data_IF_418167454286
#
_entry.id   IF_418167454286
#
_cell.length_a   1.000
_cell.length_b   1.000
_cell.length_c   1.000
_cell.angle_alpha   90.00
_cell.angle_beta   90.00
_cell.angle_gamma   90.00
#
_symmetry.space_group_name_H-M   'P 1'
#
loop_
_entity.id
_entity.type
_entity.pdbx_description
1 polymer ?
#
# COMPACT_ATOMS: atom_id res chain seq x y z
N UNK A 1 -11.02 4.83 25.30
CA UNK A 1 -10.26 5.53 24.02
C UNK A 1 -11.51 5.46 23.06
N UNK A 2 -12.45 6.40 23.06
CA UNK A 2 -13.47 5.97 21.74
C UNK A 2 -13.36 6.48 20.32
N UNK A 3 -12.84 6.30 19.53
CA UNK A 3 -12.47 7.21 18.47
C UNK A 3 -13.52 7.84 17.36
N UNK A 4 -15.23 7.17 18.01
CA UNK A 4 -16.11 7.01 16.97
C UNK A 4 -15.90 5.83 16.09
N UNK A 5 -15.29 5.33 15.98
CA UNK A 5 -15.17 4.13 14.63
C UNK A 5 -16.49 3.30 14.67
N UNK A 6 -17.21 2.78 16.05
CA UNK A 6 -18.18 1.61 15.57
C UNK A 6 -19.45 2.65 15.30
N UNK A 7 -19.19 4.14 15.81
CA UNK A 7 -20.26 4.78 15.03
C UNK A 7 -20.22 4.76 13.75
N UNK A 8 -18.81 5.52 13.29
CA UNK A 8 -18.70 5.50 11.65
C UNK A 8 -19.21 4.61 10.76
N UNK A 9 -18.61 2.87 11.38
CA UNK A 9 -18.81 1.62 10.70
C UNK A 9 -20.53 1.52 10.56
N UNK A 10 -21.23 1.74 11.51
CA UNK A 10 -23.06 2.08 11.30
C UNK A 10 -23.65 3.22 10.68
N UNK A 11 -22.61 4.11 10.24
CA UNK A 11 -23.01 5.30 9.33
C UNK A 11 -23.02 5.32 8.22
N UNK A 12 -21.91 4.25 7.37
CA UNK A 12 -21.35 3.66 6.36
C UNK A 12 -21.05 2.63 5.90
N UNK A 13 -22.24 1.69 6.35
CA UNK A 13 -22.20 0.38 6.06
C UNK A 13 -22.11 0.04 5.05
N UNK A 14 -22.45 0.93 3.57
CA UNK A 14 -22.49 0.54 2.18
C UNK A 14 -21.24 0.98 2.18
N UNK A 15 -19.82 1.56 2.28
CA UNK A 15 -18.42 1.58 2.00
C UNK A 15 -17.78 1.14 2.99
N UNK A 16 -17.98 0.67 3.95
CA UNK A 16 -18.09 -0.99 5.05
C UNK A 16 -17.61 -2.44 4.27
N UNK A 17 -18.96 -2.26 3.56
CA UNK A 17 -19.24 -3.51 3.13
C UNK A 17 -18.49 -3.63 1.73
N UNK A 18 -18.40 -2.65 1.09
CA UNK A 18 -17.57 -2.24 -0.34
C UNK A 18 -16.12 -2.61 -0.08
N UNK A 19 -15.73 -2.19 1.42
CA UNK A 19 -13.72 -1.81 1.69
C UNK A 19 -14.02 -3.77 2.15
N UNK A 20 -15.10 -4.32 2.56
CA UNK A 20 -14.76 -6.13 2.78
C UNK A 20 -14.46 -6.63 1.46
N UNK A 21 -15.40 -6.19 0.68
CA UNK A 21 -15.27 -6.68 -0.96
C UNK A 21 -13.92 -6.60 -1.29
N UNK A 22 -13.56 -5.10 -1.50
CA UNK A 22 -11.98 -5.20 -2.09
C UNK A 22 -10.94 -6.24 -1.19
N UNK A 23 -10.98 -6.49 -0.02
CA UNK A 23 -10.18 -6.80 1.23
C UNK A 23 -10.23 -8.99 0.35
N UNK A 24 -11.58 -8.78 -0.06
CA UNK A 24 -12.13 -10.16 -0.43
C UNK A 24 -10.85 -10.44 -1.71
N UNK A 25 -11.35 -9.87 -2.45
CA UNK A 25 -10.80 -9.90 -3.92
C UNK A 25 -9.20 -9.76 -3.39
N UNK A 26 -8.59 -8.78 -3.47
CA UNK A 26 -7.16 -8.56 -3.10
C UNK A 26 -6.54 -10.05 -2.25
N UNK A 27 -7.14 -10.45 -1.38
CA UNK A 27 -6.52 -11.79 -0.67
C UNK A 27 -6.88 -13.05 -1.71
N UNK A 28 -7.85 -13.03 -3.19
CA UNK A 28 -7.69 -13.67 -3.86
C UNK A 28 -6.77 -13.59 -4.49
N UNK A 29 -6.57 -12.08 -4.88
CA UNK A 29 -5.46 -12.00 -6.09
C UNK A 29 -4.05 -12.48 -5.45
N UNK A 30 -3.92 -12.19 -4.56
CA UNK A 30 -2.68 -12.68 -3.69
C UNK A 30 -1.98 -13.72 -3.36
N UNK A 31 -3.14 -14.43 -3.02
CA UNK A 31 -3.24 -16.13 -3.30
C UNK A 31 -2.61 -16.76 -4.55
N UNK A 32 -3.44 -16.19 -5.60
CA UNK A 32 -3.16 -16.58 -7.13
C UNK A 32 -1.75 -16.32 -7.59
N UNK A 33 -1.30 -14.78 -7.02
CA UNK A 33 -0.30 -14.26 -7.16
C UNK A 33 0.83 -15.29 -6.29
N UNK A 34 0.97 -15.50 -5.19
CA UNK A 34 1.90 -16.26 -3.97
C UNK A 34 1.91 -17.54 -4.69
N UNK A 35 0.93 -18.29 -5.11
CA UNK A 35 0.44 -20.07 -6.03
C UNK A 35 1.62 -19.02 -7.64
N UNK A 36 1.63 -18.77 -7.94
CA UNK A 36 2.42 -18.17 -9.05
C UNK A 36 4.19 -18.15 -8.59
N UNK A 37 3.97 -16.60 -8.05
CA UNK A 37 5.24 -16.80 -7.49
C UNK A 37 6.36 -18.21 -6.70
N UNK A 38 5.75 -18.93 -5.93
CA UNK A 38 6.21 -20.26 -5.43
C UNK A 38 6.72 -21.20 -6.78
N UNK A 39 5.35 -21.38 -7.62
CA UNK A 39 5.84 -22.09 -9.03
C UNK A 39 6.91 -22.18 -9.63
N UNK A 40 7.13 -20.76 -10.03
CA UNK A 40 8.40 -20.12 -10.22
C UNK A 40 9.59 -20.21 -9.42
N UNK A 41 9.66 -19.62 -8.23
CA UNK A 41 10.59 -20.31 -7.66
C UNK A 41 11.17 -21.88 -7.01
N UNK A 42 10.13 -22.58 -7.54
CA UNK A 42 9.91 -23.70 -7.02
C UNK A 42 10.07 -24.52 -5.66
N UNK A 43 9.24 -23.59 -4.79
CA UNK A 43 9.21 -23.52 -3.40
C UNK A 43 7.75 -24.07 -3.03
N UNK A 44 7.72 -24.15 -1.99
CA UNK A 44 6.48 -25.22 -1.67
C UNK A 44 6.36 -24.82 0.29
N UNK A 45 6.78 -23.53 0.60
CA UNK A 45 6.16 -23.26 1.22
C UNK A 45 5.02 -22.76 2.10
N UNK A 46 4.13 -23.16 2.95
CA UNK A 46 3.10 -22.47 3.53
C UNK A 46 2.91 -21.28 4.07
N UNK A 47 1.89 -20.58 2.99
CA UNK A 47 1.21 -18.56 3.05
C UNK A 47 1.19 -18.52 4.50
N UNK A 48 1.39 -18.98 5.57
CA UNK A 48 0.83 -18.57 7.06
C UNK A 48 1.83 -19.59 7.51
N UNK A 49 3.50 -19.52 7.63
CA UNK A 49 4.18 -20.23 8.80
C UNK A 49 4.07 -19.00 9.99
N UNK A 50 4.41 -19.38 11.05
CA UNK A 50 4.63 -18.96 12.50
C UNK A 50 5.58 -17.57 12.41
N UNK A 51 6.63 -17.78 11.54
CA UNK A 51 7.78 -16.63 10.75
C UNK A 51 7.38 -16.21 9.97
N UNK A 52 6.69 -16.52 9.28
CA UNK A 52 5.60 -15.12 8.30
C UNK A 52 4.80 -14.33 8.99
N UNK A 53 4.35 -15.05 9.98
CA UNK A 53 2.73 -14.49 10.76
C UNK A 53 3.81 -12.90 11.36
N UNK A 54 4.93 -13.54 12.07
CA UNK A 54 5.47 -12.40 13.32
C UNK A 54 6.22 -11.27 12.34
N UNK A 55 6.86 -12.18 11.10
CA UNK A 55 7.22 -10.44 10.03
C UNK A 55 5.88 -10.04 10.01
N UNK A 56 5.23 -10.36 9.30
CA UNK A 56 3.68 -9.43 8.95
C UNK A 56 3.42 -8.66 10.06
N UNK A 57 3.23 -9.06 11.15
CA UNK A 57 3.12 -8.15 12.32
C UNK A 57 3.93 -6.99 12.80
N UNK A 58 4.90 -7.61 12.59
CA UNK A 58 6.10 -6.64 13.14
C UNK A 58 6.43 -5.12 11.65
N UNK A 59 6.43 -5.83 10.21
CA UNK A 59 6.17 -5.16 9.46
C UNK A 59 5.20 -3.67 9.28
N UNK A 60 3.73 -4.68 9.83
CA UNK A 60 2.61 -3.95 9.65
C UNK A 60 2.82 -2.60 10.79
N UNK A 61 2.97 -2.86 12.02
CA UNK A 61 3.53 -2.24 13.13
C UNK A 61 4.31 -1.47 12.52
N UNK A 62 5.40 -1.56 12.03
CA UNK A 62 6.40 -0.37 11.14
C UNK A 62 5.81 0.73 10.23
N UNK A 63 4.87 -0.10 9.26
CA UNK A 63 4.52 0.84 8.34
C UNK A 63 2.80 1.52 8.74
N UNK A 64 2.27 1.58 10.05
CA UNK A 64 1.60 1.84 10.72
C UNK A 64 2.62 3.26 11.52
N UNK A 65 3.72 2.62 12.39
CA UNK A 65 4.44 4.72 12.13
C UNK A 65 4.59 4.87 11.44
N UNK A 66 5.55 4.21 10.32
CA UNK A 66 5.60 5.31 9.04
C UNK A 66 4.40 6.19 8.39
N UNK A 67 3.14 5.77 8.57
CA UNK A 67 2.05 6.14 8.29
C UNK A 67 1.53 8.00 9.13
N UNK A 68 1.73 7.62 10.05
CA UNK A 68 1.71 8.40 10.96
C UNK A 68 2.50 9.81 10.80
N UNK A 69 3.73 9.12 10.21
CA UNK A 69 4.73 10.64 9.63
C UNK A 69 4.25 11.13 8.23
N UNK A 70 3.02 11.18 8.06
CA UNK A 70 2.08 11.95 6.66
C UNK A 70 2.79 13.27 6.23
N UNK A 71 2.85 13.96 5.43
CA UNK A 71 3.79 14.99 4.95
C UNK A 71 2.90 15.25 4.00
N UNK A 72 2.30 16.93 3.93
CA UNK A 72 2.04 16.95 2.88
C UNK A 72 2.20 17.49 1.81
N UNK A 73 1.87 17.31 0.20
CA UNK A 73 3.13 18.13 -0.71
C UNK A 73 2.70 19.60 -1.10
N UNK A 74 4.10 20.21 -1.28
CA UNK A 74 3.90 21.66 -1.80
C UNK A 74 3.04 21.81 -2.69
N UNK A 75 3.26 20.95 -3.80
CA UNK A 75 2.79 21.03 -5.02
C UNK A 75 1.13 20.59 -5.25
N UNK A 76 0.36 20.00 -4.30
CA UNK A 76 -1.09 19.57 -4.27
C UNK A 76 -1.43 19.90 -2.65
N UNK A 77 -2.74 19.93 -2.99
CA UNK A 77 -4.02 20.04 -2.01
C UNK A 77 -3.68 19.11 -0.79
N UNK A 78 -3.49 19.87 0.59
CA UNK A 78 -3.58 19.47 1.15
C UNK A 78 -3.97 17.94 1.90
N UNK A 79 -5.06 17.33 1.77
CA UNK A 79 -5.75 16.28 1.69
C UNK A 79 -4.77 15.18 1.17
N UNK A 80 -3.76 15.39 0.01
CA UNK A 80 -2.53 14.83 -0.95
C UNK A 80 -1.22 14.64 -0.10
N UNK A 81 -1.46 13.75 0.61
CA UNK A 81 -0.59 13.48 1.75
C UNK A 81 1.11 12.26 1.46
N UNK A 82 1.63 12.24 1.61
CA UNK A 82 2.84 11.46 1.08
C UNK A 82 3.44 10.65 2.73
N UNK A 83 3.96 9.66 2.59
CA UNK A 83 4.35 8.89 3.75
C UNK A 83 4.77 7.56 2.82
N UNK A 84 5.80 6.97 3.88
CA UNK A 84 6.69 5.78 3.82
C UNK A 84 6.27 4.41 4.19
N UNK A 85 4.54 3.98 4.11
CA UNK A 85 4.14 2.93 5.10
C UNK A 85 3.87 1.89 4.21
N UNK A 86 4.11 2.12 2.64
CA UNK A 86 4.24 0.75 1.37
C UNK A 86 5.66 0.36 1.67
N UNK A 87 6.89 0.74 2.60
CA UNK A 87 7.87 0.33 1.55
C UNK A 87 8.46 -0.87 2.89
N UNK A 88 8.07 -1.37 3.86
CA UNK A 88 7.89 -2.06 4.62
C UNK A 88 7.52 -3.38 4.41
N UNK A 89 5.98 -2.81 3.56
CA UNK A 89 5.34 -4.50 3.20
C UNK A 89 5.61 -4.75 1.64
N UNK A 90 6.66 -3.73 0.88
CA UNK A 90 7.55 -4.09 -0.40
C UNK A 90 8.52 -4.67 0.47
N UNK A 91 9.45 -5.00 1.28
CA UNK A 91 11.16 -5.35 1.43
C UNK A 91 10.31 -6.51 2.27
N UNK A 92 9.18 -6.83 2.71
CA UNK A 92 8.83 -8.42 3.62
C UNK A 92 7.99 -8.90 2.05
N UNK A 93 7.73 -8.16 1.11
CA UNK A 93 7.53 -8.73 0.01
C UNK A 93 8.09 -9.67 -0.73
N UNK A 94 9.19 -9.28 -1.05
CA UNK A 94 10.10 -9.35 -1.73
C UNK A 94 11.02 -10.20 -1.08
N UNK A 95 11.54 -10.18 0.39
CA UNK A 95 11.75 -11.59 1.26
C UNK A 95 10.84 -12.88 1.04
N UNK A 96 9.22 -12.75 1.54
CA UNK A 96 8.33 -14.09 1.42
C UNK A 96 7.26 -14.28 0.30
N UNK A 97 7.24 -13.29 -0.18
CA UNK A 97 6.37 -13.43 -1.61
C UNK A 97 5.05 -12.44 -1.66
N UNK A 98 4.24 -12.15 -2.62
CA UNK A 98 3.17 -11.30 -2.40
C UNK A 98 1.56 -10.92 -1.56
N UNK A 99 1.99 -12.08 -1.11
CA UNK A 99 1.00 -12.49 0.30
C UNK A 99 1.07 -11.53 1.26
N UNK A 100 2.40 -12.04 1.70
CA UNK A 100 2.85 -11.12 3.04
C UNK A 100 2.82 -9.59 2.57
N UNK A 101 3.21 -9.03 1.43
CA UNK A 101 2.90 -7.56 1.18
C UNK A 101 1.49 -7.14 1.30
N UNK A 102 0.49 -7.99 1.33
CA UNK A 102 -0.73 -7.73 1.20
C UNK A 102 -1.43 -7.73 2.59
N UNK A 103 -1.13 -8.78 2.99
CA UNK A 103 -1.52 -8.85 4.61
C UNK A 103 -0.74 -7.32 5.41
N UNK A 104 0.56 -6.96 5.23
CA UNK A 104 1.38 -5.99 6.00
C UNK A 104 0.18 -4.70 5.91
N UNK A 105 -0.05 -4.55 4.21
CA UNK A 105 -0.92 -3.25 3.71
C UNK A 105 -2.12 -3.66 4.94
N UNK A 106 -2.99 -4.74 4.74
CA UNK A 106 -4.05 -5.08 5.37
C UNK A 106 -4.17 -4.84 7.11
N UNK A 107 -3.03 -5.02 7.48
CA UNK A 107 -2.77 -4.80 8.86
C UNK A 107 -2.35 -3.55 9.66
N UNK A 108 -1.73 -3.24 8.57
CA UNK A 108 -1.45 -1.21 8.78
C UNK A 108 -2.60 -0.83 8.10
N UNK A 109 -3.63 -1.07 7.72
CA UNK A 109 -5.42 -0.10 7.69
C UNK A 109 -5.92 -0.47 8.98
N UNK A 110 -6.12 -1.70 9.41
CA UNK A 110 -6.95 -1.99 10.24
C UNK A 110 -6.19 -1.16 11.52
N UNK A 111 -5.02 -1.35 11.55
CA UNK A 111 -4.36 -0.48 13.01
C UNK A 111 -4.66 0.78 13.44
N UNK A 112 -4.91 1.55 12.05
CA UNK A 112 -5.08 2.89 11.73
C UNK A 112 -6.45 3.07 12.03
N UNK A 113 -7.05 2.32 11.15
CA UNK A 113 -8.78 2.87 12.06
C UNK A 113 -8.86 2.34 12.84
N UNK A 114 -8.47 1.06 13.73
CA UNK A 114 -8.59 1.34 15.19
C UNK A 114 -7.98 2.38 16.35
N UNK A 115 -6.58 3.15 15.72
CA UNK A 115 -6.21 3.78 16.81
C UNK A 115 -6.66 5.42 16.31
N UNK A 116 -6.77 5.72 14.94
CA UNK A 116 -6.90 7.01 14.63
C UNK A 116 -8.45 7.13 14.15
N UNK A 117 -9.51 5.83 14.09
CA UNK A 117 -10.93 6.14 13.61
C UNK A 117 -10.57 6.67 11.93
N UNK A 118 -11.51 6.86 10.97
CA UNK A 118 -11.81 7.59 10.10
C UNK A 118 -12.73 8.58 10.03
N UNK A 119 -11.89 9.77 8.84
CA UNK A 119 -12.41 11.22 8.63
C UNK A 119 -13.17 11.15 7.26
N UNK A 120 -12.61 9.94 6.67
CA UNK A 120 -13.01 9.66 5.27
C UNK A 120 -14.13 8.90 4.88
N UNK A 121 -15.14 8.10 5.83
CA UNK A 121 -16.39 7.11 5.90
C UNK A 121 -15.63 6.06 4.59
N UNK A 122 -14.12 5.77 5.49
CA UNK A 122 -13.61 4.58 5.03
C UNK A 122 -12.76 4.55 3.47
N UNK A 123 -13.24 5.73 2.81
CA UNK A 123 -12.46 5.28 1.45
C UNK A 123 -11.62 5.91 1.35
N UNK A 124 -10.30 6.74 2.18
CA UNK A 124 -9.60 7.19 1.94
C UNK A 124 -8.30 5.97 2.91
N UNK A 125 -9.14 5.34 3.70
CA UNK A 125 -8.33 4.02 4.14
C UNK A 125 -8.51 3.02 3.02
N UNK A 126 -9.59 3.05 2.46
CA UNK A 126 -9.67 1.92 1.15
C UNK A 126 -8.46 1.90 0.18
N UNK A 127 -8.74 3.42 -0.44
CA UNK A 127 -7.36 4.14 -1.07
C UNK A 127 -6.22 3.69 -0.99
N UNK A 128 -5.65 3.67 0.39
CA UNK A 128 -4.52 3.39 0.68
C UNK A 128 -4.33 2.12 0.55
N UNK A 129 -5.47 1.47 1.07
CA UNK A 129 -5.28 -0.72 0.57
C UNK A 129 -4.68 -0.72 -0.84
N UNK A 130 -5.32 -0.25 -1.51
CA UNK A 130 -5.66 -0.36 -2.90
C UNK A 130 -4.50 0.26 -3.90
N UNK A 131 -4.20 1.10 -3.43
CA UNK A 131 -2.96 1.50 -4.15
C UNK A 131 -1.68 0.72 -3.46
N UNK A 132 -1.44 0.65 -2.21
CA UNK A 132 -0.39 -0.28 -1.60
C UNK A 132 -0.40 -1.64 -2.40
N UNK A 133 -1.39 -2.26 -2.52
CA UNK A 133 -1.92 -3.78 -2.80
C UNK A 133 -1.27 -3.44 -4.67
N UNK A 134 -1.56 -2.18 -4.84
CA UNK A 134 -1.54 -1.98 -6.96
C UNK A 134 0.34 -2.01 -6.94
N UNK A 135 0.58 -1.25 -5.91
CA UNK A 135 2.25 -1.43 -5.95
C UNK A 135 2.79 -2.41 -6.20
N UNK A 136 2.64 -3.26 -4.56
CA UNK A 136 3.12 -4.58 -4.57
C UNK A 136 3.21 -5.72 -4.72
N UNK A 137 1.76 -6.01 -5.23
CA UNK A 137 1.27 -7.48 -6.09
C UNK A 137 2.39 -7.41 -7.70
N UNK A 138 2.39 -6.15 -8.48
CA UNK A 138 3.20 -6.41 -9.76
C UNK A 138 4.68 -6.71 -9.43
N UNK A 139 5.21 -5.58 -8.31
CA UNK A 139 6.86 -5.67 -8.11
C UNK A 139 7.15 -6.86 -7.30
N UNK A 140 6.61 -7.62 -6.39
CA UNK A 140 6.85 -8.89 -6.15
C UNK A 140 6.50 -10.14 -7.51
N UNK A 141 5.38 -10.20 -7.87
CA UNK A 141 5.48 -10.95 -8.94
C UNK A 141 6.91 -11.10 -9.98
N UNK A 142 7.00 -10.30 -10.24
CA UNK A 142 8.24 -9.77 -11.23
C UNK A 142 9.35 -10.14 -10.86
N UNK A 143 9.70 -9.29 -9.28
CA UNK A 143 10.71 -9.78 -8.79
C UNK A 143 11.10 -11.15 -8.86
N UNK A 144 9.66 -12.15 -8.52
CA UNK A 144 10.28 -13.66 -8.13
C UNK A 144 10.47 -14.38 -9.16
N UNK A 145 10.64 -13.80 -10.75
CA UNK A 145 11.02 -14.57 -11.75
C UNK A 145 12.29 -14.90 -11.75
N UNK A 146 13.33 -13.48 -11.13
CA UNK A 146 14.52 -13.44 -10.90
C UNK A 146 15.37 -13.12 -9.81
N UNK A 147 15.50 -13.46 -8.62
CA UNK A 147 15.89 -12.55 -7.58
C UNK A 147 17.44 -12.06 -7.61
N UNK A 148 17.33 -11.14 -8.24
CA UNK A 148 18.46 -9.86 -8.64
C UNK A 148 18.26 -8.51 -8.18
N UNK A 149 19.58 -7.76 -8.41
CA UNK A 149 19.52 -6.07 -8.55
C UNK A 149 18.80 -5.75 -9.66
N UNK A 150 18.73 -6.25 -10.58
CA UNK A 150 18.56 -5.76 -11.95
C UNK A 150 17.03 -5.97 -11.62
N UNK A 151 16.62 -6.80 -11.25
CA UNK A 151 14.81 -7.28 -11.46
C UNK A 151 14.06 -6.91 -10.20
N UNK A 152 15.05 -6.75 -9.00
CA UNK A 152 13.96 -5.77 -7.85
C UNK A 152 13.83 -4.08 -8.27
N UNK A 153 15.21 -3.69 -9.35
CA UNK A 153 14.61 -2.45 -9.69
C UNK A 153 13.53 -2.30 -10.86
N UNK A 154 13.01 -3.10 -11.99
CA UNK A 154 12.76 -3.00 -12.79
C UNK A 154 10.85 -3.13 -11.95
N UNK A 155 11.03 -4.48 -11.50
CA UNK A 155 10.15 -4.63 -10.07
C UNK A 155 9.62 -3.62 -10.01
N UNK A 156 10.34 -2.43 -9.49
CA UNK A 156 10.04 -1.37 -8.48
C UNK A 156 9.62 -0.31 -9.71
N UNK A 157 10.17 0.05 -10.56
CA UNK A 157 9.74 0.90 -11.64
C UNK A 157 7.78 0.26 -12.04
N UNK A 158 8.13 -0.98 -12.31
CA UNK A 158 6.58 -1.51 -13.29
C UNK A 158 5.79 -1.01 -11.74
N UNK A 159 6.10 -1.64 -10.87
CA UNK A 159 4.87 -1.37 -9.17
C UNK A 159 4.95 0.37 -8.99
N UNK A 160 6.03 1.15 -10.03
CA UNK A 160 5.29 2.75 -9.43
C UNK A 160 4.65 3.61 -10.88
N UNK A 161 4.99 3.19 -12.19
CA UNK A 161 4.02 3.09 -13.03
C UNK A 161 2.78 2.83 -12.45
N UNK A 162 2.52 1.44 -12.26
CA UNK A 162 1.15 0.48 -11.90
C UNK A 162 0.71 1.60 -11.24
N UNK A 163 0.87 2.06 -9.80
CA UNK A 163 0.36 3.02 -9.11
C UNK A 163 -0.38 4.48 -9.65
N UNK A 164 0.92 4.47 -10.34
CA UNK A 164 0.65 5.95 -11.03
C UNK A 164 -0.14 6.03 -12.17
N UNK A 165 -1.17 4.85 -12.51
CA UNK A 165 -1.57 4.49 -13.44
C UNK A 165 -3.02 4.51 -12.52
N UNK A 166 -3.01 3.15 -11.78
CA UNK A 166 -4.26 2.81 -11.09
C UNK A 166 -4.83 4.21 -9.74
N UNK A 167 -3.51 4.57 -9.32
CA UNK A 167 -3.88 6.07 -8.14
C UNK A 167 -4.34 7.29 -9.01
N UNK A 168 -4.08 7.62 -10.69
CA UNK A 168 -4.58 8.14 -11.52
C UNK A 168 -6.48 7.81 -11.77
N UNK A 169 -6.21 6.76 -12.01
CA UNK A 169 -7.73 6.40 -12.50
C UNK A 169 -8.88 6.63 -11.26
N UNK A 170 -8.11 5.49 -10.22
CA UNK A 170 -9.00 5.95 -9.20
C UNK A 170 -9.33 7.21 -8.57
N UNK A 171 -8.40 8.41 -8.78
CA UNK A 171 -8.79 9.19 -8.50
C UNK A 171 -9.88 10.29 -9.16
N UNK A 172 -9.62 9.55 -10.62
CA UNK A 172 -10.70 10.49 -11.17
C UNK A 172 -12.27 9.96 -11.72
N UNK A 173 -12.33 8.74 -11.23
CA UNK A 173 -13.42 8.09 -11.30
C UNK A 173 -14.05 7.49 -10.07
N UNK A 174 -13.48 7.14 -8.85
CA UNK A 174 -14.12 6.87 -7.62
C UNK A 174 -13.55 8.31 -6.81
N UNK A 175 -12.56 8.26 -6.14
CA UNK A 175 -12.11 8.79 -4.68
C UNK A 175 -12.72 10.25 -4.96
N UNK A 176 -12.42 11.03 -5.49
CA UNK A 176 -12.88 12.52 -6.07
C UNK A 176 -14.52 12.59 -6.02
N UNK A 177 -15.02 11.82 -7.02
CA UNK A 177 -16.21 11.61 -6.69
C UNK A 177 -17.00 11.30 -5.18
N UNK A 178 -16.53 10.42 -4.87
CA UNK A 178 -16.58 10.06 -3.32
C UNK A 178 -16.41 10.72 -2.59
N UNK A 179 -15.33 11.99 -2.17
CA UNK A 179 -15.19 12.60 -1.64
C UNK A 179 -16.17 14.05 -1.69
N UNK A 180 -16.82 14.00 -2.95
CA UNK A 180 -17.23 15.14 -3.18
C UNK A 180 -18.87 15.08 -2.53
N UNK A 181 -19.27 13.50 -3.21
CA UNK A 181 -20.26 12.97 -2.05
C UNK A 181 -20.56 12.76 -0.54
N UNK A 182 -19.54 12.46 0.08
CA UNK A 182 -19.01 11.79 1.88
C UNK A 182 -19.40 14.20 2.09
N UNK A 183 -18.60 15.05 1.45
CA UNK A 183 -18.87 15.97 1.77
C UNK A 183 -19.91 17.06 1.26
N UNK A 184 -20.29 16.28 0.52
CA UNK A 184 -21.92 17.20 -0.01
C UNK A 184 -21.38 18.40 -0.79
N UNK A 185 -20.10 18.62 -1.25
CA UNK A 185 -19.32 19.47 -1.77
C UNK A 185 -19.29 19.07 -3.91
N UNK A 186 -19.37 20.25 -4.65
CA UNK A 186 -19.27 19.74 -5.78
C UNK A 186 -17.64 19.44 -5.97
N UNK A 187 -17.73 18.67 -7.04
CA UNK A 187 -16.49 18.22 -7.33
C UNK A 187 -15.20 19.34 -8.05
N UNK A 188 -15.77 20.33 -8.32
CA UNK A 188 -15.41 21.49 -8.24
C UNK A 188 -14.57 22.55 -7.26
N UNK A 189 -15.29 21.90 -6.13
CA UNK A 189 -14.14 22.37 -4.95
C UNK A 189 -13.32 22.07 -4.60
N UNK A 190 -12.72 20.46 -5.25
CA UNK A 190 -11.42 19.94 -5.12
C UNK A 190 -10.61 20.55 -6.23
N UNK A 191 -11.21 21.33 -7.00
CA UNK A 191 -10.48 21.30 -8.31
C UNK A 191 -9.65 23.01 -7.85
N UNK A 192 -10.44 23.67 -7.27
CA UNK A 192 -10.16 25.00 -7.04
C UNK A 192 -9.38 24.97 -6.02
N UNK A 193 -9.48 24.26 -5.30
CA UNK A 193 -8.14 23.51 -3.73
C UNK A 193 -6.96 23.26 -4.83
N UNK A 194 -6.81 22.35 -5.78
CA UNK A 194 -5.55 22.40 -6.26
C UNK A 194 -4.92 23.61 -7.42
N UNK A 195 -6.29 24.69 -8.15
CA UNK A 195 -5.70 25.46 -9.02
C UNK A 195 -5.21 26.84 -7.77
N UNK A 196 -5.63 26.91 -6.49
CA UNK A 196 -4.64 27.48 -6.00
C UNK A 196 -3.23 27.22 -5.49
N UNK A 197 -3.18 26.03 -6.11
CA UNK A 197 -1.83 25.56 -5.10
C UNK A 197 -0.92 25.69 -6.83
N UNK A 198 -1.46 25.39 -7.95
CA UNK A 198 -0.64 25.20 -9.09
C UNK A 198 -1.86 26.17 -9.99
N UNK A 199 -1.72 26.99 -10.83
CA UNK A 199 -2.97 27.29 -11.60
C UNK A 199 -3.02 26.98 -12.80
N UNK A 200 -2.04 26.06 -13.38
CA UNK A 200 -2.75 24.95 -14.16
C UNK A 200 -3.56 23.87 -14.01
N UNK A 201 -4.01 23.61 -12.84
CA UNK A 201 -5.12 22.57 -12.47
C UNK A 201 -6.43 23.86 -12.64
N UNK A 202 -6.99 23.19 -13.80
CA UNK A 202 -8.61 23.74 -14.17
C UNK A 202 -9.88 22.53 -14.15
N UNK A 203 -9.40 21.46 -14.06
CA UNK A 203 -10.35 20.39 -14.03
C UNK A 203 -9.70 19.05 -13.49
N UNK A 204 -10.69 18.01 -12.73
CA UNK A 204 -10.59 17.12 -12.47
C UNK A 204 -9.26 16.00 -12.99
N UNK A 205 -8.95 15.98 -14.29
CA UNK A 205 -7.85 15.69 -15.13
C UNK A 205 -6.67 16.00 -15.22
N UNK A 206 -6.55 17.29 -15.09
CA UNK A 206 -5.91 18.15 -15.19
C UNK A 206 -5.02 18.48 -13.56
N UNK A 207 -5.88 18.10 -12.07
CA UNK A 207 -5.78 18.25 -11.06
C UNK A 207 -4.69 16.41 -10.44
N UNK A 208 -5.31 15.48 -11.45
CA UNK A 208 -4.91 13.93 -11.56
C UNK A 208 -3.73 14.14 -11.94
N UNK A 209 -3.58 15.15 -13.26
CA UNK A 209 -1.99 15.06 -13.72
C UNK A 209 -1.33 15.81 -13.26
N UNK A 210 -1.50 16.79 -12.84
CA UNK A 210 -0.30 17.73 -11.65
C UNK A 210 -0.23 17.83 -10.57
N UNK A 211 -1.14 17.05 -9.64
CA UNK A 211 -1.19 16.57 -8.19
C UNK A 211 -0.95 14.78 -8.17
N UNK A 212 -1.52 14.01 -8.75
CA UNK A 212 -1.90 12.65 -8.41
C UNK A 212 -0.52 11.79 -9.16
N UNK A 213 -0.61 12.29 -10.40
CA UNK A 213 0.62 11.65 -11.35
C UNK A 213 1.99 11.87 -10.32
N UNK A 214 2.35 12.91 -9.88
CA UNK A 214 3.61 13.40 -9.66
C UNK A 214 3.85 12.91 -7.98
N UNK A 215 2.52 12.79 -7.39
CA UNK A 215 2.88 12.01 -5.92
C UNK A 215 2.55 10.79 -6.15
N UNK A 216 2.17 9.77 -6.78
CA UNK A 216 2.38 8.62 -7.43
C UNK A 216 3.64 8.08 -7.64
N UNK A 217 4.61 8.76 -8.63
CA UNK A 217 5.81 8.82 -8.83
C UNK A 217 6.64 9.11 -7.47
N UNK A 218 6.41 10.14 -7.14
CA UNK A 218 7.05 10.38 -5.91
C UNK A 218 6.92 8.89 -4.71
N UNK A 219 5.85 8.67 -4.32
CA UNK A 219 5.75 7.93 -3.20
C UNK A 219 6.08 6.68 -4.08
N UNK A 220 6.11 5.93 -5.07
CA UNK A 220 6.69 4.67 -5.78
C UNK A 220 8.24 5.08 -5.98
N UNK A 221 8.82 5.90 -6.16
CA UNK A 221 10.18 6.08 -6.58
C UNK A 221 10.80 6.23 -5.41
N UNK A 222 10.44 6.92 -4.20
CA UNK A 222 11.44 6.85 -3.20
C UNK A 222 11.18 5.58 -2.70
N UNK A 223 9.98 5.09 -2.07
CA UNK A 223 10.27 3.37 -1.79
C UNK A 223 10.72 2.69 -2.59
N UNK A 224 10.83 2.93 -3.95
CA UNK A 224 11.22 2.05 -4.65
C UNK A 224 13.15 1.89 -4.49
N UNK A 225 13.51 3.42 -3.94
CA UNK A 225 14.73 3.72 -4.29
C UNK A 225 15.19 3.06 -2.96
N UNK A 226 14.75 3.47 -1.59
CA UNK A 226 15.07 2.92 -0.68
C UNK A 226 14.84 1.54 -0.06
N UNK A 227 13.94 0.54 -0.82
CA UNK A 227 13.85 -0.60 -0.90
C UNK A 227 15.01 -1.40 -1.55
N UNK A 228 15.36 -0.75 -2.68
CA UNK A 228 16.72 -1.38 -3.36
C UNK A 228 18.17 -1.41 -2.63
N UNK A 229 18.05 -0.76 -1.81
CA UNK A 229 19.54 -0.59 -1.16
C UNK A 229 19.41 -1.52 0.19
N UNK A 230 18.05 -1.70 0.52
CA UNK A 230 17.90 -1.87 2.04
C UNK A 230 17.47 -3.54 1.68
N UNK A 231 17.14 -4.08 0.88
CA UNK A 231 15.95 -5.25 1.13
C UNK A 231 17.11 -6.77 1.42
N UNK A 232 18.19 -6.25 0.43
CA UNK A 232 18.86 -7.74 0.02
C UNK A 232 19.37 -8.14 2.27
N UNK A 233 19.21 -7.07 2.44
CA UNK A 233 20.38 -6.86 3.81
C UNK A 233 19.37 -7.27 5.14
N UNK A 234 17.98 -6.89 4.74
CA UNK A 234 17.27 -7.36 5.63
C UNK A 234 16.35 -8.59 5.16
N UNK A 235 16.19 -9.29 4.06
CA UNK A 235 16.03 -10.26 3.52
C UNK A 235 17.14 -11.98 4.09
N UNK A 236 18.37 -11.04 4.16
CA UNK A 236 19.37 -12.13 4.97
C UNK A 236 18.82 -12.27 6.45
N UNK A 237 18.87 -11.73 6.94
CA UNK A 237 18.60 -11.58 8.00
C UNK A 237 17.27 -11.86 8.65
N UNK A 238 16.31 -11.77 7.95
CA UNK A 238 14.77 -12.25 7.81
C UNK A 238 15.19 -13.69 7.74
N UNK A 239 15.70 -13.92 7.07
CA UNK A 239 15.96 -15.96 6.78
C UNK A 239 17.22 -16.40 7.50
N UNK A 240 17.73 -15.58 7.91
CA UNK A 240 18.95 -16.20 8.33
C UNK A 240 18.61 -16.25 10.53
N UNK A 241 17.49 -15.75 10.83
CA UNK A 241 17.23 -16.04 12.62
C UNK A 241 17.06 -17.23 12.37
N UNK A 242 16.43 -18.01 11.43
CA UNK A 242 16.26 -19.87 11.29
C UNK A 242 17.24 -20.54 11.80
N UNK A 243 18.32 -20.13 11.24
CA UNK A 243 20.20 -21.09 11.55
C UNK A 243 20.46 -21.22 12.47
N UNK A 244 20.25 -20.13 13.53
CA UNK A 244 20.76 -20.36 15.29
C UNK A 244 20.26 -21.30 15.33
N UNK A 245 18.44 -20.83 15.67
CA UNK A 245 17.19 -21.91 16.15
C UNK A 245 17.59 -22.86 15.87
N UNK A 246 17.80 -23.13 14.62
CA UNK A 246 17.58 -25.03 14.19
C UNK A 246 19.23 -25.67 14.98
N UNK A 247 20.40 -24.74 14.76
CA UNK A 247 21.38 -25.78 15.64
C UNK A 247 21.33 -25.74 17.22
N UNK A 248 20.84 -24.60 17.55
CA UNK A 248 20.59 -24.98 19.15
C UNK A 248 19.58 -26.17 19.54
N UNK A 249 18.48 -26.26 18.89
CA UNK A 249 17.62 -27.69 18.98
C UNK A 249 18.18 -28.78 18.83
N UNK A 250 19.16 -29.08 17.76
CA UNK A 250 20.19 -30.23 17.81
C UNK A 250 21.45 -30.42 18.81
N UNK A 251 21.59 -29.39 19.38
CA UNK A 251 22.37 -29.80 20.75
C UNK A 251 21.63 -29.96 21.94
#
# INVERSE_FOLDING_TARGET
MNNGLLKSISENTGYVAGFAIIIVIAFVISIICEKIAQKINKTNEPMFSTRKMVVIGLFAAISLVLMMFEIPLPFAPYFYKFDLSDLPALIAAFAFGPMTGVMIELIKILLELVIRGTQTAFVGELANFVIGCCFILPATIIYSFRKTRTMALISCLVGTLTITIVGSLLNVYFLLPAYAALWGAPIESFVAEGTAVNSNVTSVWTMVLYCVVPLNLIKGGIDSIITVFVYKRISVVLKNITFVYKKQLSK
#
